data_IF_352299370126
#
_entry.id   IF_352299370126
#
_cell.length_a   1.000
_cell.length_b   1.000
_cell.length_c   1.000
_cell.angle_alpha   90.00
_cell.angle_beta   90.00
_cell.angle_gamma   90.00
#
_symmetry.space_group_name_H-M   'P 1'
#
loop_
_entity.id
_entity.type
_entity.pdbx_description
1 polymer ?
#
# COMPACT_ATOMS: atom_id res chain seq x y z
N UNK A 1 15.19 -0.37 -20.33
CA UNK A 1 15.42 0.93 -19.34
C UNK A 1 15.31 -0.07 -18.10
N UNK A 2 15.62 0.95 -17.36
CA UNK A 2 16.20 0.48 -16.15
C UNK A 2 14.51 0.24 -15.29
N UNK A 3 14.42 -0.64 -14.64
CA UNK A 3 13.88 -0.85 -13.28
C UNK A 3 14.32 -1.58 -11.83
N UNK A 4 13.80 -0.48 -10.66
CA UNK A 4 14.77 -0.47 -9.46
C UNK A 4 13.83 -0.99 -8.33
N UNK A 5 14.53 -1.78 -7.65
CA UNK A 5 13.37 -1.93 -6.35
C UNK A 5 13.99 -1.29 -5.20
N UNK A 6 13.75 -0.90 -4.28
CA UNK A 6 14.55 0.01 -3.14
C UNK A 6 13.47 -0.39 -2.08
N UNK A 7 14.23 -0.06 -1.01
CA UNK A 7 13.35 -0.04 0.37
C UNK A 7 12.83 1.26 1.18
N UNK A 8 11.53 1.73 1.14
CA UNK A 8 11.41 2.92 1.75
C UNK A 8 11.23 2.98 3.47
N UNK A 9 11.91 3.90 4.36
CA UNK A 9 11.93 3.93 5.19
C UNK A 9 10.60 4.41 5.66
N UNK A 10 9.43 4.54 6.67
CA UNK A 10 8.65 4.58 7.16
C UNK A 10 8.63 6.34 7.64
N UNK A 11 7.60 6.83 7.33
CA UNK A 11 7.71 8.17 7.61
C UNK A 11 7.78 8.82 6.05
N UNK A 12 7.98 8.60 5.18
CA UNK A 12 8.67 9.29 3.92
C UNK A 12 7.60 8.83 3.05
N UNK A 13 7.05 10.49 2.58
CA UNK A 13 5.53 10.21 1.46
C UNK A 13 6.30 9.80 0.43
N UNK A 14 5.39 9.83 -0.29
CA UNK A 14 5.16 9.49 -1.83
C UNK A 14 5.72 10.36 -2.49
N UNK A 15 4.28 11.35 -2.31
CA UNK A 15 4.18 12.65 -3.07
C UNK A 15 4.24 13.49 -1.72
N UNK A 16 4.83 14.67 -1.89
CA UNK A 16 5.06 15.18 -0.77
C UNK A 16 4.31 17.23 -0.98
N UNK A 17 4.08 17.46 0.10
CA UNK A 17 3.85 18.86 -0.01
C UNK A 17 4.79 20.06 0.13
N UNK A 18 5.02 21.06 -0.86
CA UNK A 18 5.81 22.63 -0.89
C UNK A 18 6.68 22.44 0.61
N UNK A 19 8.08 22.00 0.04
CA UNK A 19 8.93 22.30 1.87
C UNK A 19 9.02 20.58 2.74
N UNK A 20 8.29 19.96 1.98
CA UNK A 20 8.39 18.51 2.88
C UNK A 20 9.29 17.48 2.07
N UNK A 21 9.89 16.88 2.28
CA UNK A 21 10.66 15.56 1.63
C UNK A 21 10.03 14.65 1.44
N UNK A 22 10.23 14.22 -0.10
CA UNK A 22 9.38 13.03 -0.51
C UNK A 22 10.06 12.04 -1.14
N UNK A 23 9.72 10.92 -1.47
CA UNK A 23 10.13 10.03 -2.98
C UNK A 23 10.57 10.47 -4.09
N UNK A 24 9.61 11.86 -4.30
CA UNK A 24 9.31 12.05 -5.35
C UNK A 24 10.58 13.18 -5.74
N UNK A 25 10.57 13.72 -4.50
CA UNK A 25 11.67 15.31 -5.11
C UNK A 25 13.14 14.68 -4.72
N UNK A 26 13.63 12.70 -4.31
CA UNK A 26 14.58 12.14 -4.45
C UNK A 26 14.82 11.91 -5.23
N UNK A 27 13.91 11.60 -6.66
CA UNK A 27 14.06 11.06 -7.59
C UNK A 27 15.30 11.27 -8.54
N UNK A 28 15.55 12.73 -8.91
CA UNK A 28 16.87 13.29 -9.25
C UNK A 28 18.06 12.75 -8.41
N UNK A 29 17.81 13.34 -7.29
CA UNK A 29 19.38 12.64 -6.22
C UNK A 29 19.59 11.24 -6.63
N UNK A 30 18.35 10.00 -6.67
CA UNK A 30 18.74 9.10 -6.86
C UNK A 30 19.22 8.29 -8.33
N UNK A 31 18.88 8.81 -9.14
CA UNK A 31 19.30 8.89 -10.67
C UNK A 31 20.93 9.20 -10.87
N UNK A 32 20.84 10.32 -9.83
CA UNK A 32 22.85 10.87 -10.27
C UNK A 32 23.44 9.71 -9.38
N UNK A 33 22.79 9.58 -8.11
CA UNK A 33 23.95 8.75 -7.24
C UNK A 33 24.45 7.34 -8.14
N UNK A 34 23.28 6.90 -9.44
CA UNK A 34 22.83 5.54 -9.48
C UNK A 34 23.93 5.57 -10.90
N UNK A 35 23.92 6.86 -11.22
CA UNK A 35 24.48 6.99 -12.89
C UNK A 35 23.21 6.07 -13.81
N UNK A 36 22.14 6.99 -13.74
CA UNK A 36 20.49 6.61 -14.26
C UNK A 36 20.49 7.56 -15.54
N UNK A 37 21.07 7.07 -16.69
CA UNK A 37 20.53 8.16 -17.72
C UNK A 37 19.26 8.78 -17.78
N UNK A 38 18.51 8.02 -17.82
CA UNK A 38 17.04 8.30 -17.84
C UNK A 38 15.83 8.66 -16.63
N UNK A 39 15.36 9.03 -16.66
CA UNK A 39 14.72 9.86 -15.12
C UNK A 39 13.67 8.53 -14.57
N UNK A 40 13.48 8.84 -13.50
CA UNK A 40 12.48 7.62 -12.46
C UNK A 40 11.11 8.17 -12.90
N UNK A 41 10.54 6.80 -12.60
CA UNK A 41 9.16 7.50 -12.01
C UNK A 41 8.97 6.24 -11.40
N UNK A 42 8.02 6.76 -10.36
CA UNK A 42 7.49 5.66 -8.94
C UNK A 42 6.34 5.00 -9.86
N UNK A 43 6.56 3.55 -9.90
CA UNK A 43 5.91 2.35 -10.33
C UNK A 43 4.71 2.46 -9.11
N UNK A 44 5.07 2.19 -8.00
CA UNK A 44 4.59 1.27 -6.88
C UNK A 44 5.63 1.71 -5.81
N UNK A 45 4.29 2.32 -4.66
CA UNK A 45 5.21 2.36 -3.45
C UNK A 45 4.39 2.47 -2.08
N UNK A 46 4.20 2.08 -1.10
CA UNK A 46 3.71 1.88 0.56
C UNK A 46 3.40 3.20 0.92
N UNK A 47 2.44 3.26 1.51
CA UNK A 47 1.86 4.53 2.01
C UNK A 47 3.04 5.30 2.83
N UNK A 48 3.28 6.59 3.36
CA UNK A 48 3.82 7.46 4.03
C UNK A 48 4.13 6.75 5.43
N UNK A 49 3.21 6.04 5.89
CA UNK A 49 3.32 5.24 7.77
C UNK A 49 3.97 4.22 7.07
N UNK A 50 4.25 3.63 5.68
CA UNK A 50 4.03 2.15 5.70
C UNK A 50 5.77 1.93 5.05
N UNK A 51 6.82 1.10 5.85
CA UNK A 51 8.01 0.81 5.16
C UNK A 51 7.97 -0.48 3.86
N UNK A 52 9.13 -0.23 3.15
CA UNK A 52 8.89 -1.37 2.10
C UNK A 52 9.21 -1.28 0.98
N UNK A 53 9.39 -2.25 -0.14
CA UNK A 53 9.22 -2.32 -1.48
C UNK A 53 8.57 -1.07 -2.31
N UNK A 54 9.85 -0.62 -3.08
CA UNK A 54 9.13 0.98 -4.04
C UNK A 54 9.79 0.38 -5.27
N UNK A 55 9.02 0.11 -6.19
CA UNK A 55 9.50 0.01 -7.69
C UNK A 55 9.50 1.31 -8.33
N UNK A 56 10.56 1.70 -8.73
CA UNK A 56 11.12 2.54 -9.95
C UNK A 56 11.22 2.33 -11.29
N UNK A 57 10.51 2.87 -12.32
CA UNK A 57 11.23 2.60 -13.43
C UNK A 57 11.72 4.01 -14.24
N UNK A 58 12.81 3.89 -15.42
CA UNK A 58 12.90 4.65 -16.24
C UNK A 58 12.39 4.88 -17.26
N UNK A 59 11.12 3.48 -17.57
CA UNK A 59 10.62 2.89 -18.95
C UNK A 59 9.26 2.73 -19.26
N UNK A 60 8.60 3.59 -19.25
CA UNK A 60 7.34 4.11 -19.38
C UNK A 60 6.37 3.00 -19.89
N UNK A 61 6.68 1.95 -20.90
CA UNK A 61 6.39 0.46 -21.41
C UNK A 61 6.84 -0.52 -20.01
N UNK A 62 7.14 -0.48 -19.44
CA UNK A 62 7.85 -1.26 -17.70
C UNK A 62 6.70 -1.19 -16.97
N UNK A 63 6.44 0.78 -16.61
CA UNK A 63 5.63 0.96 -16.00
C UNK A 63 4.20 0.59 -16.25
N UNK A 64 3.93 0.79 -17.10
CA UNK A 64 2.54 0.19 -17.66
C UNK A 64 2.54 -1.38 -17.90
N UNK A 65 3.21 -2.18 -17.66
CA UNK A 65 2.91 -3.73 -17.95
C UNK A 65 3.25 -3.61 -16.23
N UNK A 66 3.69 -3.42 -15.58
CA UNK A 66 3.70 -3.45 -14.25
C UNK A 66 2.34 -3.33 -13.35
N UNK A 67 2.25 -2.24 -14.00
CA UNK A 67 0.64 -1.21 -13.02
C UNK A 67 -0.49 -2.27 -13.93
N UNK A 68 -0.43 -2.67 -14.99
CA UNK A 68 -1.36 -3.56 -15.87
C UNK A 68 -1.60 -4.69 -15.18
N UNK A 69 0.04 -5.49 -14.56
CA UNK A 69 0.27 -6.60 -13.99
C UNK A 69 -1.07 -6.42 -12.43
N UNK A 70 -0.61 -5.51 -11.45
CA UNK A 70 -1.24 -5.52 -10.45
C UNK A 70 -3.19 -5.35 -10.56
N UNK A 71 -3.51 -4.57 -11.48
CA UNK A 71 -4.60 -4.16 -12.30
C UNK A 71 -5.39 -6.01 -12.47
N UNK A 72 -4.67 -6.91 -13.63
CA UNK A 72 -5.28 -7.74 -13.53
C UNK A 72 -5.34 -8.79 -12.74
N UNK A 73 -4.36 -8.90 -11.58
CA UNK A 73 -4.31 -9.81 -10.30
C UNK A 73 -5.15 -9.39 -9.58
N UNK A 74 -5.50 -8.51 -9.46
CA UNK A 74 -6.68 -7.93 -8.81
C UNK A 74 -8.33 -8.24 -8.96
N UNK A 75 -8.44 -8.19 -10.43
CA UNK A 75 -9.43 -8.25 -11.44
C UNK A 75 -9.39 -9.93 -11.02
N UNK A 76 -8.57 -10.66 -11.29
CA UNK A 76 -9.08 -12.32 -11.06
C UNK A 76 -8.66 -12.60 -9.66
N UNK A 77 -9.26 -12.00 -8.90
CA UNK A 77 -9.22 -12.48 -7.79
C UNK A 77 -7.54 -12.87 -6.68
N UNK A 78 -6.79 -12.17 -7.61
CA UNK A 78 -5.50 -12.51 -6.81
C UNK A 78 -5.31 -11.26 -5.91
N UNK A 79 -3.75 -11.67 -5.14
CA UNK A 79 -3.16 -11.11 -3.40
C UNK A 79 -2.02 -10.35 -4.14
N UNK A 80 -1.27 -9.40 -4.97
CA UNK A 80 -0.22 -9.42 -5.58
C UNK A 80 0.58 -8.48 -4.51
N UNK A 81 0.06 -8.37 -3.54
CA UNK A 81 0.84 -7.34 -2.46
C UNK A 81 0.97 -8.44 -1.32
N UNK A 82 1.80 -8.55 0.06
CA UNK A 82 1.92 -9.07 0.68
C UNK A 82 2.58 -7.53 1.93
N UNK A 83 2.32 -7.63 2.95
CA UNK A 83 2.44 -6.75 3.81
C UNK A 83 2.77 -7.79 5.43
N UNK A 84 3.09 -7.34 5.95
CA UNK A 84 4.27 -7.86 7.33
C UNK A 84 3.96 -6.11 8.30
N UNK A 85 3.16 -7.16 9.47
CA UNK A 85 2.48 -5.88 10.47
C UNK A 85 2.73 -6.99 12.27
N UNK A 86 3.14 -6.06 12.93
CA UNK A 86 2.66 -6.81 14.60
C UNK A 86 1.78 -6.23 15.29
N UNK A 87 0.81 -6.52 15.45
CA UNK A 87 -0.59 -6.25 15.97
C UNK A 87 -0.71 -6.60 17.75
N UNK A 88 -1.30 -5.46 18.41
CA UNK A 88 -1.51 -5.86 19.42
C UNK A 88 -2.44 -6.63 20.01
N UNK A 89 -2.28 -7.72 20.32
CA UNK A 89 -3.52 -8.76 20.70
C UNK A 89 -3.13 -9.74 19.96
N UNK A 90 -3.31 -11.04 19.80
CA UNK A 90 -3.37 -12.23 18.33
C UNK A 90 -4.92 -12.82 18.14
N UNK A 91 -4.99 -12.51 16.55
CA UNK A 91 -6.14 -13.11 16.44
C UNK A 91 -6.95 -14.68 16.78
N UNK A 92 -8.05 -14.56 17.05
CA UNK A 92 -8.42 -16.23 17.90
C UNK A 92 -8.06 -17.00 16.42
N UNK A 93 -8.23 -16.69 15.17
CA UNK A 93 -8.04 -17.77 14.19
C UNK A 93 -6.28 -16.91 13.60
N UNK A 94 -5.95 -18.62 13.13
CA UNK A 94 -4.57 -18.67 12.58
C UNK A 94 -4.38 -18.07 11.43
N UNK A 95 -5.66 -18.13 10.71
CA UNK A 95 -5.88 -17.56 9.37
C UNK A 95 -7.07 -17.21 9.03
N UNK A 96 -7.69 -15.95 8.25
CA UNK A 96 -8.46 -15.71 7.90
C UNK A 96 -8.83 -14.23 6.59
N UNK A 97 -10.33 -13.96 6.69
CA UNK A 97 -10.27 -12.30 5.63
C UNK A 97 -10.59 -11.86 6.39
N UNK A 98 -10.60 -10.55 6.80
CA UNK A 98 -10.84 -9.52 6.70
C UNK A 98 -11.81 -8.61 5.85
N UNK A 99 -12.89 -8.77 5.98
CA UNK A 99 -14.31 -7.94 5.49
C UNK A 99 -15.08 -6.94 6.01
N UNK A 100 -14.32 -6.05 4.70
CA UNK A 100 -14.84 -4.40 5.96
C UNK A 100 -15.24 -3.12 5.07
N UNK A 101 -15.79 -2.43 4.99
CA UNK A 101 -16.12 -1.15 4.13
C UNK A 101 -14.91 -0.56 4.81
N UNK A 102 -14.48 0.50 4.08
CA UNK A 102 -13.83 1.91 4.53
C UNK A 102 -14.17 2.83 3.93
N UNK A 103 -14.54 4.05 4.40
CA UNK A 103 -14.68 5.51 4.26
C UNK A 103 -14.08 6.65 4.83
N UNK A 104 -13.93 7.72 3.88
CA UNK A 104 -13.27 9.04 4.40
C UNK A 104 -13.90 9.67 5.41
N UNK A 105 -13.52 10.20 6.55
CA UNK A 105 -14.57 10.99 7.72
C UNK A 105 -13.51 12.14 7.87
N UNK A 106 -13.94 12.86 8.44
CA UNK A 106 -13.65 14.64 8.92
C UNK A 106 -13.71 14.31 10.04
N UNK A 107 -12.69 14.71 11.39
CA UNK A 107 -12.66 14.74 12.34
C UNK A 107 -11.76 16.44 12.66
N UNK A 108 -12.43 16.98 12.89
CA UNK A 108 -12.01 18.43 13.13
C UNK A 108 -11.11 18.15 11.73
N UNK A 109 -9.74 18.89 12.03
CA UNK A 109 -9.07 19.33 10.62
C UNK A 109 -8.92 18.53 9.90
N UNK A 110 -8.81 17.40 10.84
CA UNK A 110 -7.85 16.20 9.97
C UNK A 110 -8.84 15.19 8.93
N UNK A 111 -8.92 14.27 8.02
CA UNK A 111 -9.40 13.47 6.90
C UNK A 111 -8.34 12.08 7.81
N UNK A 112 -9.25 11.00 8.41
CA UNK A 112 -9.21 9.71 8.36
C UNK A 112 -10.01 9.00 7.37
N UNK A 113 -9.43 7.55 7.55
CA UNK A 113 -9.94 6.26 7.19
C UNK A 113 -10.81 5.43 8.53
N UNK A 114 -11.75 5.29 8.03
CA UNK A 114 -12.91 4.99 9.62
C UNK A 114 -13.39 3.01 8.64
N UNK A 115 -12.76 2.02 9.34
CA UNK A 115 -13.95 0.56 9.22
C UNK A 115 -15.65 1.10 9.27
N UNK A 116 -16.27 0.39 8.09
CA UNK A 116 -17.77 0.11 8.22
C UNK A 116 -18.01 -1.35 8.41
N UNK A 117 -18.14 -2.10 9.18
CA UNK A 117 -18.48 -3.82 9.40
C UNK A 117 -18.99 -4.20 8.50
N UNK A 118 -20.56 -3.32 8.20
CA UNK A 118 -21.95 -3.51 7.40
C UNK A 118 -22.09 -2.58 6.71
N UNK A 119 -21.39 -2.17 5.41
CA UNK A 119 -21.97 -1.38 4.62
C UNK A 119 -23.15 -1.39 3.66
N UNK A 120 -23.67 -0.27 4.30
CA UNK A 120 -25.45 -0.53 3.08
C UNK A 120 -25.33 -0.77 2.22
N UNK A 121 -26.13 -1.43 0.69
CA UNK A 121 -26.02 -1.69 -0.35
C UNK A 121 -25.77 0.04 -1.06
N UNK A 122 -26.65 1.06 -0.31
CA UNK A 122 -26.78 2.52 -0.93
C UNK A 122 -25.26 3.37 -1.08
N UNK A 123 -24.82 3.16 0.26
CA UNK A 123 -23.27 4.09 0.00
C UNK A 123 -22.53 3.34 -0.42
N UNK A 124 -22.37 2.22 -0.68
CA UNK A 124 -21.24 0.77 -1.57
C UNK A 124 -21.75 1.43 -2.94
N UNK A 125 -23.09 1.82 -3.38
CA UNK A 125 -23.00 1.86 -5.04
C UNK A 125 -22.96 3.61 -4.89
N UNK A 126 -23.11 4.48 -4.51
CA UNK A 126 -22.60 5.96 -4.27
C UNK A 126 -21.21 6.22 -4.36
N UNK A 127 -20.57 4.90 -3.99
CA UNK A 127 -19.31 5.29 -3.75
C UNK A 127 -18.45 6.32 -2.27
N UNK A 128 -19.49 5.98 -1.39
CA UNK A 128 -19.27 6.48 -0.09
C UNK A 128 -18.26 6.01 0.55
N UNK A 129 -18.38 4.53 0.36
CA UNK A 129 -17.77 3.44 1.03
C UNK A 129 -17.12 2.46 0.47
N UNK A 130 -15.97 2.12 0.11
CA UNK A 130 -15.01 1.09 -0.68
C UNK A 130 -15.06 -0.37 0.38
N UNK A 131 -15.43 -1.05 -0.18
CA UNK A 131 -15.48 -2.71 0.21
C UNK A 131 -14.06 -3.03 -0.02
N UNK A 132 -13.97 -3.97 0.95
CA UNK A 132 -12.38 -3.77 1.05
C UNK A 132 -12.28 -5.72 1.75
N UNK A 133 -11.41 -6.28 1.28
CA UNK A 133 -10.98 -7.78 1.44
C UNK A 133 -9.74 -7.93 1.60
N UNK A 134 -8.71 -8.20 2.97
CA UNK A 134 -7.65 -8.89 3.35
C UNK A 134 -7.83 -10.24 3.60
N UNK A 135 -6.61 -10.65 3.14
CA UNK A 135 -6.66 -12.06 3.67
C UNK A 135 -5.05 -12.13 4.92
N UNK A 136 -5.47 -12.88 6.12
CA UNK A 136 -4.54 -12.69 7.17
C UNK A 136 -3.91 -14.09 6.92
N UNK A 137 -2.73 -13.95 7.93
CA UNK A 137 -1.99 -15.39 8.25
C UNK A 137 -1.26 -14.91 9.45
N UNK A 138 -1.64 -15.46 10.71
CA UNK A 138 -0.40 -15.51 11.39
C UNK A 138 1.02 -16.26 11.41
N UNK A 139 1.57 -15.60 11.67
CA UNK A 139 3.60 -16.16 11.36
C UNK A 139 3.85 -16.46 12.70
N UNK A 140 3.90 -15.72 13.59
CA UNK A 140 3.80 -15.80 15.73
C UNK A 140 3.59 -15.07 15.91
N UNK A 141 3.16 -15.48 17.67
CA UNK A 141 2.78 -14.72 18.55
C UNK A 141 3.14 -15.18 19.84
N UNK A 142 3.85 -13.81 20.28
CA UNK A 142 4.44 -13.82 21.88
C UNK A 142 3.84 -12.76 22.37
N UNK A 143 4.18 -12.62 23.96
CA UNK A 143 3.60 -11.12 24.66
C UNK A 143 2.48 -10.28 24.23
N UNK A 144 1.51 -11.32 23.75
CA UNK A 144 0.50 -10.68 23.47
C UNK A 144 0.14 -10.11 22.54
N UNK A 145 1.35 -9.79 21.29
CA UNK A 145 1.44 -9.56 20.11
C UNK A 145 1.51 -10.28 19.25
N UNK A 146 1.12 -10.26 17.95
CA UNK A 146 1.01 -11.08 16.77
C UNK A 146 1.88 -10.67 15.43
N UNK A 147 2.30 -11.28 14.61
CA UNK A 147 3.39 -10.95 13.43
C UNK A 147 2.39 -11.54 12.52
N UNK A 148 1.69 -10.68 11.46
CA UNK A 148 0.79 -11.17 10.63
C UNK A 148 1.37 -10.98 9.02
N UNK A 149 0.96 -12.00 8.44
CA UNK A 149 0.96 -11.73 6.75
C UNK A 149 -0.09 -11.07 6.49
N UNK A 150 -0.34 -10.02 6.05
CA UNK A 150 -1.30 -9.20 5.59
C UNK A 150 -1.41 -9.14 3.90
N UNK A 151 -2.30 -9.52 2.95
CA UNK A 151 -2.82 -9.54 1.44
C UNK A 151 -3.84 -8.98 1.39
N UNK A 152 -3.96 -7.48 0.82
CA UNK A 152 -5.40 -7.00 0.48
C UNK A 152 -5.61 -7.42 -0.96
N UNK A 153 -7.16 -6.92 -1.54
CA UNK A 153 -7.52 -7.45 -3.12
C UNK A 153 -7.91 -6.26 -3.51
N UNK A 154 -7.71 -5.07 -2.59
CA UNK A 154 -8.30 -3.90 -2.90
C UNK A 154 -7.82 -2.74 -4.07
#
# INVERSE_FOLDING_TARGET
>A
GALLALSKPPGLPVLGHPGELSLEALLPALRQRLGLPAELHVVKAPARECSGLVLLSSCHRATEQIQQFFTDARRRGQYPVTYRAVTVGVPAEAEGEIRAGLCWQQQGDTTVVVPVPSPGRRSLARKEVKSTLTRYRVLGAAGGCALLQLQPRT
#
